data_IF_229429075784
#
_entry.id   IF_229429075784
#
_cell.length_a   1.000
_cell.length_b   1.000
_cell.length_c   1.000
_cell.angle_alpha   90.00
_cell.angle_beta   90.00
_cell.angle_gamma   90.00
#
_symmetry.space_group_name_H-M   'P 1'
#
loop_
_entity.id
_entity.type
_entity.pdbx_description
1 polymer ?
#
# COMPACT_ATOMS: atom_id res chain seq x y z
N UNK A 1 20.09 -7.53 17.12
CA UNK A 1 18.34 -7.19 17.03
C UNK A 1 17.78 -8.50 16.58
N UNK A 2 16.73 -9.25 16.87
CA UNK A 2 16.17 -10.64 16.06
C UNK A 2 15.46 -9.49 14.70
N UNK A 3 15.94 -10.54 13.91
CA UNK A 3 14.98 -10.07 12.52
C UNK A 3 15.13 -11.40 11.26
N UNK A 4 14.04 -11.32 10.59
CA UNK A 4 14.23 -12.17 9.30
C UNK A 4 14.80 -12.07 8.50
N UNK A 5 15.64 -12.64 7.59
CA UNK A 5 16.57 -12.00 6.83
C UNK A 5 16.39 -13.63 5.48
N UNK A 6 16.99 -12.71 4.09
CA UNK A 6 17.42 -13.74 3.28
C UNK A 6 18.75 -13.31 2.63
N UNK A 7 19.65 -14.26 2.55
CA UNK A 7 21.23 -14.43 2.06
C UNK A 7 21.32 -14.26 0.46
N UNK A 8 19.72 -14.80 0.29
CA UNK A 8 20.10 -14.80 -1.81
C UNK A 8 18.47 -14.90 -2.16
N UNK A 9 18.43 -14.41 -3.39
CA UNK A 9 16.84 -14.49 -3.82
C UNK A 9 16.53 -15.76 -4.02
N UNK A 10 15.10 -16.05 -4.03
CA UNK A 10 14.70 -17.18 -3.74
C UNK A 10 13.07 -17.65 -3.51
N UNK A 11 12.32 -18.88 -3.17
CA UNK A 11 11.09 -18.74 -2.78
C UNK A 11 11.31 -18.28 -0.71
N UNK A 12 9.85 -18.37 -0.74
CA UNK A 12 9.59 -18.41 0.98
C UNK A 12 10.63 -19.22 2.04
N UNK A 13 11.12 -20.15 1.71
CA UNK A 13 12.50 -20.90 2.20
C UNK A 13 13.46 -20.32 2.12
N UNK A 14 13.96 -19.34 1.53
CA UNK A 14 14.82 -18.29 2.25
C UNK A 14 14.97 -17.39 3.00
N UNK A 15 13.58 -17.43 3.65
CA UNK A 15 13.08 -16.52 4.36
C UNK A 15 13.56 -16.73 6.09
N UNK A 16 14.66 -16.35 6.56
CA UNK A 16 15.15 -17.61 8.15
C UNK A 16 15.46 -16.53 9.16
N UNK A 17 14.82 -16.57 10.28
CA UNK A 17 15.46 -16.26 11.93
C UNK A 17 17.12 -16.13 11.62
N UNK A 18 17.47 -14.53 12.34
CA UNK A 18 18.78 -14.50 12.05
C UNK A 18 18.96 -13.23 13.78
N UNK A 19 20.22 -12.91 14.38
CA UNK A 19 20.56 -12.06 14.80
C UNK A 19 21.33 -11.21 14.04
N UNK A 20 21.03 -9.97 14.17
CA UNK A 20 21.91 -8.96 13.28
C UNK A 20 22.76 -7.80 14.06
N UNK A 21 23.41 -7.17 13.99
CA UNK A 21 23.34 -5.86 15.05
C UNK A 21 22.28 -5.16 14.46
N UNK A 22 21.95 -4.24 15.44
CA UNK A 22 20.92 -3.02 15.48
C UNK A 22 21.32 -1.43 14.66
N UNK A 23 20.42 -1.51 13.80
CA UNK A 23 21.24 -0.28 12.93
C UNK A 23 21.29 1.31 14.22
N UNK A 24 22.40 2.18 13.53
CA UNK A 24 22.33 3.58 14.22
C UNK A 24 21.33 4.54 13.40
N UNK A 25 20.86 5.29 13.68
CA UNK A 25 20.26 6.89 13.42
C UNK A 25 21.12 6.96 12.22
N UNK A 26 21.36 7.86 11.01
CA UNK A 26 22.21 8.66 10.76
C UNK A 26 21.53 10.28 10.78
N UNK A 27 22.21 11.33 10.89
CA UNK A 27 21.58 12.87 11.00
C UNK A 27 20.48 12.86 11.23
N UNK A 28 20.29 12.38 9.85
CA UNK A 28 18.75 13.16 9.79
C UNK A 28 17.45 11.65 9.68
N UNK A 29 17.91 10.83 10.65
CA UNK A 29 17.03 9.56 11.00
C UNK A 29 16.24 9.53 12.57
N UNK A 30 15.48 8.54 12.47
CA UNK A 30 14.76 8.19 13.59
C UNK A 30 15.29 6.51 13.87
N UNK A 31 15.12 6.04 14.83
CA UNK A 31 15.17 4.79 14.95
C UNK A 31 13.76 4.48 15.68
N UNK A 32 13.16 3.53 14.82
CA UNK A 32 12.23 3.04 15.31
C UNK A 32 12.05 1.37 16.13
N UNK A 33 11.48 1.33 17.16
CA UNK A 33 11.20 -0.02 17.90
C UNK A 33 10.19 -0.29 17.74
N UNK A 34 10.12 -0.95 16.62
CA UNK A 34 9.07 -1.88 15.71
C UNK A 34 8.40 -2.76 16.35
N UNK A 35 6.85 -2.11 16.41
CA UNK A 35 5.76 -3.19 17.19
C UNK A 35 5.24 -4.09 16.24
N UNK A 36 5.00 -3.86 15.03
CA UNK A 36 4.04 -4.19 13.97
C UNK A 36 4.94 -3.79 12.61
N UNK A 37 5.51 -4.68 11.73
CA UNK A 37 5.17 -4.74 10.32
C UNK A 37 4.58 -5.06 9.64
N UNK A 38 3.91 -4.34 8.27
CA UNK A 38 2.84 -5.14 7.93
C UNK A 38 3.70 -5.85 6.13
N UNK A 39 2.99 -6.53 5.63
CA UNK A 39 3.28 -7.72 4.37
C UNK A 39 2.91 -6.90 3.17
N UNK A 40 3.22 -6.73 2.12
CA UNK A 40 3.12 -6.03 0.92
C UNK A 40 3.80 -6.61 0.07
N UNK A 41 2.76 -6.85 -1.15
CA UNK A 41 3.33 -7.76 -2.68
C UNK A 41 4.31 -7.36 -2.94
N UNK A 42 5.15 -6.08 -2.32
CA UNK A 42 6.37 -5.86 -3.03
C UNK A 42 7.42 -6.85 -2.30
N UNK A 43 7.48 -7.11 -1.22
CA UNK A 43 8.21 -7.74 -0.16
C UNK A 43 8.01 -9.31 -0.91
N UNK A 44 7.42 -10.02 -1.62
CA UNK A 44 8.08 -11.52 -2.00
C UNK A 44 8.41 -10.80 -3.23
N UNK A 45 7.68 -9.72 -3.67
CA UNK A 45 9.07 -9.58 -5.32
C UNK A 45 9.96 -9.38 -4.94
N UNK A 46 10.41 -8.43 -3.87
CA UNK A 46 11.39 -8.49 -3.84
C UNK A 46 12.60 -9.94 -3.21
N UNK A 47 11.89 -10.75 -2.64
CA UNK A 47 12.49 -11.82 -2.12
C UNK A 47 12.83 -12.63 -3.64
N UNK A 48 11.99 -12.52 -4.40
CA UNK A 48 12.33 -13.42 -5.45
C UNK A 48 13.09 -12.50 -6.66
N UNK A 49 13.85 -11.05 -6.56
CA UNK A 49 14.47 -10.63 -7.20
C UNK A 49 14.05 -10.00 -8.55
N UNK A 50 13.04 -9.64 -8.50
CA UNK A 50 12.25 -9.12 -9.69
C UNK A 50 12.58 -6.98 -9.57
N UNK A 51 12.94 -6.94 -8.42
CA UNK A 51 13.08 -5.28 -8.20
C UNK A 51 14.82 -5.50 -8.39
N UNK A 52 15.61 -6.29 -8.56
CA UNK A 52 16.96 -6.26 -8.62
C UNK A 52 17.59 -5.41 -9.52
N UNK A 53 16.54 -5.11 -10.39
CA UNK A 53 17.08 -4.41 -11.68
C UNK A 53 17.03 -2.95 -11.53
N UNK A 54 15.94 -2.10 -10.59
CA UNK A 54 15.86 -1.26 -9.95
C UNK A 54 16.09 -0.75 -8.54
N UNK A 55 16.35 -1.78 -7.98
CA UNK A 55 16.86 -1.46 -6.40
C UNK A 55 18.06 -1.76 -6.23
N UNK A 56 19.38 -1.36 -5.76
CA UNK A 56 20.73 -2.01 -5.20
C UNK A 56 20.03 -2.85 -4.07
N UNK A 57 20.38 -4.00 -4.55
CA UNK A 57 20.59 -4.95 -2.85
C UNK A 57 21.99 -5.42 -2.19
N UNK A 58 22.20 -5.36 -1.08
CA UNK A 58 23.24 -5.66 -0.13
C UNK A 58 22.38 -6.74 1.16
N UNK A 59 22.74 -8.21 0.51
CA UNK A 59 22.48 -9.22 1.37
C UNK A 59 23.71 -9.16 2.69
N UNK A 60 23.09 -9.74 4.17
CA UNK A 60 22.18 -10.17 3.95
C UNK A 60 20.47 -8.80 3.86
N UNK A 61 19.69 -9.15 3.27
CA UNK A 61 18.42 -8.21 3.38
C UNK A 61 17.11 -8.49 4.23
N UNK A 62 16.79 -7.92 4.93
CA UNK A 62 15.74 -7.40 5.51
C UNK A 62 14.43 -7.12 4.93
N UNK A 63 13.49 -7.90 4.60
CA UNK A 63 12.30 -7.15 3.90
C UNK A 63 11.81 -6.00 5.03
N UNK A 64 10.23 -5.87 4.29
CA UNK A 64 9.13 -5.21 4.73
C UNK A 64 9.52 -3.94 4.65
N UNK A 65 8.62 -2.71 4.41
CA UNK A 65 8.86 -1.53 4.19
C UNK A 65 7.55 -0.88 5.27
N UNK A 66 6.91 -0.83 5.42
CA UNK A 66 5.72 -0.89 6.66
C UNK A 66 6.49 -1.04 8.01
N UNK A 67 6.14 0.32 8.99
CA UNK A 67 6.57 -0.30 10.39
C UNK A 67 5.93 0.99 10.93
N UNK A 68 5.06 0.17 12.21
CA UNK A 68 4.23 0.88 13.27
C UNK A 68 4.95 1.02 14.87
N UNK A 69 5.82 1.39 15.25
CA UNK A 69 6.07 1.71 16.25
C UNK A 69 6.69 2.13 17.14
N UNK A 70 7.90 2.78 17.86
CA UNK A 70 8.05 3.82 19.12
C UNK A 70 9.09 4.28 18.74
N UNK A 71 9.65 5.50 18.50
CA UNK A 71 10.89 6.12 18.50
C UNK A 71 11.78 5.65 19.57
N UNK A 72 13.27 4.91 19.46
CA UNK A 72 14.01 4.55 20.28
C UNK A 72 15.21 5.55 20.22
N UNK A 73 15.60 6.57 19.38
CA UNK A 73 16.80 7.07 19.15
C UNK A 73 16.27 8.58 17.92
N UNK A 74 17.14 9.05 17.39
CA UNK A 74 17.09 10.27 16.66
C UNK A 74 18.72 10.93 16.90
N UNK A 75 18.88 11.34 15.34
CA UNK A 75 19.67 11.97 14.82
C UNK A 75 20.02 13.44 15.22
N UNK A 76 21.05 13.73 15.07
CA UNK A 76 21.51 15.01 15.46
C UNK A 76 20.55 16.03 15.30
N UNK A 77 20.34 16.19 13.46
CA UNK A 77 19.15 17.23 12.88
C UNK A 77 17.74 16.73 12.97
N UNK A 78 17.60 15.49 13.69
CA UNK A 78 15.68 15.74 13.58
C UNK A 78 15.21 16.28 14.01
N UNK A 79 14.01 17.07 13.57
CA UNK A 79 13.46 17.99 14.46
C UNK A 79 11.68 17.31 14.58
N UNK A 80 11.23 17.58 15.58
CA UNK A 80 9.68 17.01 15.62
C UNK A 80 8.86 15.98 16.11
N UNK A 81 10.20 14.96 16.38
CA UNK A 81 10.31 13.53 16.91
C UNK A 81 10.95 13.39 18.18
N UNK A 82 10.33 13.05 19.61
CA UNK A 82 11.02 12.54 20.69
C UNK A 82 11.40 11.03 20.90
N UNK A 83 12.37 10.55 22.00
CA UNK A 83 12.27 8.70 22.51
C UNK A 83 10.70 8.58 22.71
N UNK A 84 10.22 7.39 22.71
CA UNK A 84 8.95 7.59 23.13
C UNK A 84 7.74 7.96 22.45
N UNK A 85 7.87 8.92 21.42
CA UNK A 85 7.19 8.89 20.19
C UNK A 85 6.45 8.20 19.64
N UNK A 86 4.78 7.65 19.73
CA UNK A 86 4.33 6.47 18.54
C UNK A 86 4.62 6.93 17.10
N UNK A 87 4.64 6.04 16.40
CA UNK A 87 5.27 6.68 14.69
C UNK A 87 4.85 5.47 14.08
N UNK A 88 4.69 5.80 12.48
CA UNK A 88 4.48 4.60 11.56
C UNK A 88 4.91 5.60 10.16
N UNK A 89 5.43 4.58 9.47
CA UNK A 89 6.47 5.03 8.37
C UNK A 89 6.35 4.16 6.94
N UNK A 90 6.16 4.65 6.02
CA UNK A 90 6.75 3.67 5.01
C UNK A 90 8.73 3.67 4.85
N UNK A 91 9.01 2.43 4.97
CA UNK A 91 10.39 2.18 5.30
C UNK A 91 11.32 1.83 4.04
N UNK A 92 10.65 2.52 3.19
CA UNK A 92 11.48 2.26 1.64
C UNK A 92 12.98 3.29 1.43
N UNK A 93 13.73 2.31 1.72
CA UNK A 93 15.18 3.12 1.25
C UNK A 93 15.90 3.12 -0.12
N UNK A 94 16.87 3.95 -0.88
CA UNK A 94 17.42 3.73 -2.05
C UNK A 94 18.08 2.28 -2.26
N UNK A 95 18.50 1.61 -1.03
CA UNK A 95 19.22 0.44 -1.30
C UNK A 95 18.31 -0.82 -0.05
N UNK A 96 17.91 -1.59 -0.93
CA UNK A 96 17.19 -2.98 -0.26
C UNK A 96 18.24 -3.32 0.91
N UNK A 97 17.95 -3.04 2.01
CA UNK A 97 19.28 -4.22 3.16
C UNK A 97 18.26 -3.90 4.76
N UNK A 98 17.88 -3.02 4.98
CA UNK A 98 17.63 -3.11 6.49
C UNK A 98 15.87 -2.54 6.20
N UNK A 99 15.37 -3.60 6.56
CA UNK A 99 14.17 -3.22 6.41
C UNK A 99 13.17 -3.53 7.44
N UNK A 100 11.66 -3.82 8.11
CA UNK A 100 11.18 -3.69 8.88
C UNK A 100 10.51 -5.33 9.35
N UNK A 101 11.31 -6.22 9.02
CA UNK A 101 11.13 -7.72 9.35
C UNK A 101 12.14 -7.44 10.40
N UNK A 102 12.21 -6.54 11.32
CA UNK A 102 13.17 -6.39 12.85
C UNK A 102 12.73 -5.93 13.55
N UNK A 103 13.25 -6.23 14.92
CA UNK A 103 13.41 -5.17 16.08
C UNK A 103 13.40 -3.95 15.78
N UNK A 104 14.15 -3.36 15.05
CA UNK A 104 14.44 -1.86 14.59
C UNK A 104 14.80 -1.77 13.56
N UNK A 105 13.89 -0.22 12.96
CA UNK A 105 14.66 0.13 11.42
C UNK A 105 14.99 1.53 11.34
N UNK A 106 15.49 2.18 11.15
CA UNK A 106 15.73 3.62 10.66
C UNK A 106 15.22 3.92 9.54
N UNK A 107 14.68 5.20 9.34
CA UNK A 107 14.37 6.49 8.81
C UNK A 107 14.13 7.58 8.49
N UNK A 108 14.39 8.47 7.66
CA UNK A 108 14.84 9.43 7.56
C UNK A 108 13.56 10.34 7.90
N UNK A 109 13.16 11.37 8.67
CA UNK A 109 12.31 11.32 9.69
C UNK A 109 11.48 12.10 8.90
N UNK A 110 11.65 12.70 7.61
CA UNK A 110 10.43 13.26 6.66
C UNK A 110 9.74 12.55 6.43
N UNK A 111 9.86 11.15 6.42
CA UNK A 111 9.05 10.23 6.13
C UNK A 111 8.16 9.20 6.92
N UNK A 112 8.44 9.61 8.02
CA UNK A 112 7.85 9.61 9.42
C UNK A 112 6.84 10.66 9.62
N UNK A 113 5.68 9.47 10.06
CA UNK A 113 4.50 10.35 10.77
C UNK A 113 4.14 10.40 12.06
N UNK A 114 4.04 11.00 13.31
CA UNK A 114 2.97 10.55 14.30
C UNK A 114 2.07 9.56 14.36
N UNK A 115 1.84 8.75 15.20
CA UNK A 115 0.96 7.43 15.06
C UNK A 115 -0.92 7.85 15.48
N UNK A 116 -1.84 8.21 14.65
CA UNK A 116 -3.16 8.73 14.81
C UNK A 116 -3.67 8.03 16.20
N UNK A 117 -3.88 8.78 17.23
CA UNK A 117 -4.49 8.31 18.75
C UNK A 117 -5.27 7.46 18.46
N UNK A 118 -6.45 6.97 17.75
CA UNK A 118 -7.32 6.32 17.97
C UNK A 118 -7.66 4.92 17.02
N UNK A 119 -6.04 4.76 16.64
CA UNK A 119 -5.56 3.51 16.16
C UNK A 119 -4.69 2.83 17.16
N UNK A 120 -4.50 1.35 17.36
CA UNK A 120 -3.44 0.25 17.59
C UNK A 120 -2.01 0.26 16.57
N UNK A 121 -1.58 -0.36 17.04
CA UNK A 121 0.40 -0.53 15.89
C UNK A 121 0.07 -1.48 14.97
N UNK A 122 -0.99 -1.85 15.24
CA UNK A 122 -1.54 -3.69 14.32
C UNK A 122 -1.99 -2.52 12.90
N UNK A 123 -3.06 -1.83 13.46
CA UNK A 123 -4.00 -0.98 12.73
C UNK A 123 -2.93 0.07 11.98
N UNK A 124 -1.92 0.98 12.63
CA UNK A 124 -1.11 1.69 11.79
C UNK A 124 -0.27 0.80 11.03
N UNK A 125 0.41 -0.22 11.30
CA UNK A 125 1.28 -0.48 10.09
C UNK A 125 0.71 -1.24 9.08
N UNK A 126 -0.41 -1.29 8.77
CA UNK A 126 -1.41 -1.25 7.74
C UNK A 126 -1.47 -0.20 6.66
N UNK A 127 -1.23 0.87 7.29
CA UNK A 127 -1.46 2.44 6.66
C UNK A 127 -0.55 2.91 5.93
N UNK A 128 0.93 2.82 5.79
CA UNK A 128 2.08 4.00 5.11
C UNK A 128 1.85 3.29 4.00
N UNK A 129 2.55 1.84 3.48
CA UNK A 129 2.88 2.12 1.72
C UNK A 129 1.24 1.95 1.66
N UNK A 130 0.18 1.30 1.81
CA UNK A 130 -1.05 1.07 0.96
C UNK A 130 -2.01 2.85 1.04
N UNK A 131 -1.31 3.29 2.17
CA UNK A 131 -2.29 4.60 2.28
C UNK A 131 -1.57 5.82 0.87
N UNK A 132 -0.60 5.62 1.05
CA UNK A 132 0.90 6.16 0.29
C UNK A 132 0.25 6.09 -0.88
N UNK A 133 0.28 4.69 -1.31
CA UNK A 133 -0.29 4.10 -2.91
C UNK A 133 -1.41 4.73 -3.14
N UNK A 134 -2.78 4.89 -2.41
CA UNK A 134 -3.85 5.02 -2.87
C UNK A 134 -3.72 6.61 -3.10
N UNK A 135 -3.39 7.74 -2.03
CA UNK A 135 -3.20 8.70 -1.85
C UNK A 135 -2.72 9.26 -3.24
N UNK A 136 -1.38 9.32 -3.40
CA UNK A 136 -0.46 9.71 -4.37
C UNK A 136 -1.29 9.16 -5.64
N UNK A 137 -1.74 7.76 -5.80
CA UNK A 137 -2.46 7.67 -7.20
C UNK A 137 -3.87 7.83 -7.30
N UNK A 138 -4.21 8.91 -6.43
CA UNK A 138 -6.16 9.42 -6.58
C UNK A 138 -5.26 10.91 -6.74
N UNK A 139 -5.04 11.34 -5.73
CA UNK A 139 -4.88 12.76 -5.39
C UNK A 139 -3.23 13.65 -6.39
N UNK A 140 -2.49 12.72 -6.06
CA UNK A 140 -1.24 13.19 -7.26
C UNK A 140 -1.51 13.04 -8.69
N UNK A 141 -1.67 11.73 -8.95
CA UNK A 141 -1.70 11.43 -10.04
C UNK A 141 -3.06 11.48 -10.98
N UNK A 142 -4.15 11.09 -10.66
CA UNK A 142 -5.07 10.99 -11.04
C UNK A 142 -5.71 12.47 -10.97
N UNK A 143 -5.76 13.60 -10.54
CA UNK A 143 -6.37 14.55 -9.47
C UNK A 143 -7.91 14.46 -9.31
N UNK A 144 -8.34 13.43 -8.25
CA UNK A 144 -9.99 13.19 -8.58
C UNK A 144 -9.94 14.63 -8.00
N UNK A 145 -11.55 14.47 -8.95
CA UNK A 145 -12.75 15.76 -8.77
C UNK A 145 -14.02 15.39 -7.68
N UNK A 146 -14.41 16.04 -7.27
CA UNK A 146 -15.65 16.23 -6.77
C UNK A 146 -16.71 15.28 -7.62
N UNK A 147 -17.60 14.43 -7.87
CA UNK A 147 -18.62 14.16 -8.82
C UNK A 147 -17.56 13.08 -10.10
N UNK A 148 -16.59 13.16 -10.14
CA UNK A 148 -15.68 11.86 -10.46
C UNK A 148 -16.61 10.66 -10.18
N UNK A 149 -16.86 9.80 -11.39
CA UNK A 149 -16.78 8.25 -11.55
C UNK A 149 -15.81 7.56 -11.68
N UNK A 150 -15.35 6.26 -10.85
CA UNK A 150 -14.17 5.78 -10.43
C UNK A 150 -14.64 5.03 -10.45
N UNK A 151 -14.06 3.74 -10.79
CA UNK A 151 -13.64 2.24 -11.22
C UNK A 151 -12.13 1.73 -10.09
N UNK A 152 -12.24 1.28 -8.93
CA UNK A 152 -11.06 0.62 -8.41
C UNK A 152 -11.06 -0.59 -8.33
N UNK A 153 -10.13 -1.37 -8.91
CA UNK A 153 -10.04 -2.97 -9.12
C UNK A 153 -9.46 -2.94 -7.26
N UNK A 154 -9.42 -4.79 -7.00
CA UNK A 154 -9.48 -5.43 -6.23
C UNK A 154 -9.81 -4.58 -4.55
N UNK A 155 -10.96 -3.74 -4.51
CA UNK A 155 -11.25 -2.85 -3.55
C UNK A 155 -11.20 -3.72 -1.97
N UNK A 156 -11.37 -4.96 -2.05
CA UNK A 156 -11.21 -5.85 -0.77
C UNK A 156 -9.81 -5.95 -0.20
N UNK A 157 -8.86 -5.64 -0.91
CA UNK A 157 -7.24 -5.11 -0.56
C UNK A 157 -6.97 -4.41 0.40
N UNK A 158 -5.91 -4.09 0.75
CA UNK A 158 -5.32 -2.96 1.44
C UNK A 158 -5.28 -2.07 0.88
N UNK A 159 -4.77 -1.52 -0.39
CA UNK A 159 -4.73 -0.42 -1.18
C UNK A 159 -5.95 -0.14 -1.85
N UNK A 160 -6.78 -0.84 -2.16
CA UNK A 160 -8.29 -1.05 -2.37
C UNK A 160 -9.02 -0.51 -1.65
N UNK A 161 -8.77 -0.83 -0.39
CA UNK A 161 -9.97 -0.56 0.92
C UNK A 161 -10.01 0.90 1.10
N UNK A 162 -8.32 1.71 0.97
CA UNK A 162 -8.19 2.98 1.12
C UNK A 162 -8.40 3.65 0.25
N UNK A 163 -8.65 3.72 -1.00
CA UNK A 163 -8.76 3.97 -2.28
C UNK A 163 -10.08 4.37 -2.55
N UNK A 164 -11.24 3.44 -2.24
CA UNK A 164 -12.14 3.58 -2.07
C UNK A 164 -12.84 4.52 -0.71
N UNK A 165 -12.34 4.82 0.22
CA UNK A 165 -12.52 5.62 0.95
C UNK A 165 -12.38 6.78 0.49
N UNK A 166 -10.84 7.08 0.39
CA UNK A 166 -10.31 8.41 -0.11
C UNK A 166 -10.72 9.13 -1.86
N UNK A 167 -11.37 8.10 -2.09
CA UNK A 167 -12.29 8.46 -3.35
C UNK A 167 -14.07 8.95 -2.73
N UNK A 168 -14.53 8.84 -1.88
CA UNK A 168 -15.82 8.87 -1.37
C UNK A 168 -15.61 10.28 -0.68
N UNK A 169 -14.49 10.54 0.17
CA UNK A 169 -13.83 11.90 0.65
C UNK A 169 -13.61 13.24 0.17
N UNK A 170 -13.24 12.24 -1.48
CA UNK A 170 -13.38 13.42 -2.37
C UNK A 170 -14.70 13.74 -3.52
N UNK A 171 -15.80 12.89 -2.80
CA UNK A 171 -17.26 13.22 -3.28
C UNK A 171 -17.45 11.98 -4.73
N UNK A 172 -16.49 11.53 -5.36
CA UNK A 172 -16.38 10.62 -5.84
C UNK A 172 -17.61 9.75 -6.36
N UNK A 173 -18.57 9.27 -6.78
CA UNK A 173 -18.92 7.78 -7.13
C UNK A 173 -17.98 6.88 -7.28
N UNK A 174 -17.98 5.65 -6.45
CA UNK A 174 -17.26 4.44 -6.90
C UNK A 174 -17.85 2.98 -7.36
N UNK A 175 -17.21 2.54 -8.35
CA UNK A 175 -17.61 1.63 -8.79
C UNK A 175 -15.75 0.70 -8.04
N UNK A 176 -16.14 -0.91 -7.85
CA UNK A 176 -15.44 -1.36 -7.36
C UNK A 176 -15.33 -3.14 -7.60
N UNK A 177 -14.27 -3.42 -7.87
CA UNK A 177 -14.23 -5.09 -8.13
C UNK A 177 -13.99 -5.91 -7.06
N UNK A 178 -14.52 -6.59 -6.46
CA UNK A 178 -14.57 -8.15 -5.36
C UNK A 178 -15.08 -8.70 -5.39
N UNK A 179 -15.06 -10.09 -4.96
CA UNK A 179 -15.48 -10.92 -4.75
C UNK A 179 -16.70 -10.67 -3.83
N UNK A 180 -18.02 -11.56 -4.15
CA UNK A 180 -19.37 -11.61 -3.47
C UNK A 180 -19.37 -11.52 -1.89
N UNK A 181 -18.30 -12.28 -1.05
CA UNK A 181 -18.42 -12.30 0.23
C UNK A 181 -17.82 -11.19 0.72
N UNK A 182 -16.95 -10.30 0.01
CA UNK A 182 -16.61 -8.96 0.46
C UNK A 182 -17.29 -7.88 0.12
N UNK A 183 -18.62 -8.06 -0.88
CA UNK A 183 -19.38 -6.83 -1.31
C UNK A 183 -19.96 -6.16 0.34
N UNK A 184 -20.21 -6.69 1.30
CA UNK A 184 -20.93 -5.68 2.37
C UNK A 184 -19.85 -5.33 2.83
N UNK A 185 -18.54 -5.52 2.85
CA UNK A 185 -17.75 -4.72 3.50
C UNK A 185 -17.02 -3.34 2.59
N UNK A 186 -16.73 -3.57 1.71
CA UNK A 186 -16.27 -2.71 0.01
C UNK A 186 -17.53 -1.80 0.07
N UNK A 187 -18.61 -1.60 0.49
CA UNK A 187 -20.00 -0.88 0.61
C UNK A 187 -20.13 -0.28 1.89
N UNK A 188 -19.80 -0.26 2.86
CA UNK A 188 -19.45 0.03 4.53
C UNK A 188 -18.45 0.92 4.17
N UNK A 189 -17.28 0.81 3.45
CA UNK A 189 -16.42 1.35 2.80
C UNK A 189 -16.66 2.92 1.88
N UNK A 190 -17.51 2.72 1.74
CA UNK A 190 -17.99 3.82 0.54
C UNK A 190 -18.28 3.23 -0.68
N UNK A 191 -18.66 2.08 -1.43
CA UNK A 191 -18.27 1.77 -2.54
C UNK A 191 -19.80 1.82 -2.80
N UNK A 192 -20.29 2.44 -3.91
CA UNK A 192 -21.57 2.87 -4.33
C UNK A 192 -22.10 1.19 -5.32
N UNK A 193 -21.12 1.12 -6.08
CA UNK A 193 -21.40 -0.25 -7.06
C UNK A 193 -20.50 -1.67 -6.77
N UNK A 194 -20.30 -2.16 -5.99
CA UNK A 194 -19.54 -3.46 -5.98
C UNK A 194 -19.65 -4.33 -6.73
N UNK A 195 -18.76 -5.12 -8.02
CA UNK A 195 -19.18 -5.67 -8.74
C UNK A 195 -18.19 -7.27 -8.37
N UNK A 196 -19.03 -8.33 -8.54
CA UNK A 196 -18.34 -9.86 -9.11
C UNK A 196 -18.13 -10.18 -9.97
N UNK A 197 -16.23 -9.76 -9.74
CA UNK A 197 -15.60 -10.21 -11.05
C UNK A 197 -15.55 -11.69 -11.21
N UNK A 198 -15.90 -12.33 -10.03
CA UNK A 198 -15.83 -14.10 -10.82
C UNK A 198 -17.57 -14.54 -11.10
N UNK A 199 -18.43 -13.39 -11.55
CA UNK A 199 -19.50 -14.09 -12.38
C UNK A 199 -19.94 -12.94 -13.15
N UNK A 200 -19.50 -12.06 -13.23
CA UNK A 200 -19.89 -10.64 -14.23
C UNK A 200 -18.70 -9.67 -14.71
N UNK A 201 -18.73 -9.55 -16.11
CA UNK A 201 -18.31 -8.71 -16.25
C UNK A 201 -17.71 -7.44 -15.91
N UNK A 202 -17.17 -6.55 -15.42
CA UNK A 202 -16.83 -5.07 -14.53
C UNK A 202 -17.13 -4.03 -15.86
N UNK A 203 -16.75 -4.89 -17.03
CA UNK A 203 -16.95 -3.51 -18.52
C UNK A 203 -18.66 -3.35 -18.78
N UNK A 204 -19.40 -4.25 -18.56
CA UNK A 204 -20.89 -4.87 -18.96
C UNK A 204 -21.77 -4.08 -17.91
N UNK A 205 -21.18 -4.06 -16.46
CA UNK A 205 -22.05 -3.14 -15.45
C UNK A 205 -21.64 -1.84 -15.22
N UNK A 206 -20.40 -1.38 -15.92
CA UNK A 206 -20.43 0.36 -15.75
C UNK A 206 -21.30 0.56 -17.23
N UNK A 207 -20.27 -0.11 -18.16
CA UNK A 207 -21.36 0.55 -19.50
C UNK A 207 -22.51 0.49 -19.49
N UNK A 208 -23.29 -0.50 -18.56
CA UNK A 208 -24.72 -0.33 -18.07
C UNK A 208 -25.02 0.37 -16.94
N UNK A 209 -24.29 0.70 -16.75
CA UNK A 209 -24.85 2.02 -15.50
C UNK A 209 -24.03 3.66 -15.85
N UNK A 210 -23.24 3.77 -16.50
CA UNK A 210 -22.62 4.84 -17.44
C UNK A 210 -22.19 4.54 -19.19
N UNK A 211 -23.34 4.73 -19.92
CA UNK A 211 -23.15 4.57 -20.93
C UNK A 211 -22.36 5.58 -21.42
N UNK A 212 -21.79 6.57 -21.08
CA UNK A 212 -21.13 7.99 -21.43
C UNK A 212 -19.51 7.65 -20.71
N UNK A 213 -19.02 6.26 -20.29
CA UNK A 213 -18.07 5.94 -19.80
C UNK A 213 -17.96 6.65 -17.86
N UNK A 214 -16.75 6.39 -17.63
CA UNK A 214 -16.10 6.10 -16.54
C UNK A 214 -14.69 7.58 -16.42
N UNK A 215 -14.98 8.72 -15.48
CA UNK A 215 -13.85 9.45 -15.13
C UNK A 215 -12.69 9.00 -14.81
N UNK A 216 -12.26 8.34 -14.22
CA UNK A 216 -10.97 7.29 -13.38
C UNK A 216 -10.98 5.46 -13.60
N UNK A 217 -10.13 4.94 -13.76
CA UNK A 217 -9.75 3.41 -13.51
C UNK A 217 -8.37 3.72 -12.49
N UNK A 218 -8.81 3.11 -11.20
CA UNK A 218 -7.55 3.03 -10.54
C UNK A 218 -7.38 1.36 -10.80
N UNK A 219 -5.98 1.24 -11.15
CA UNK A 219 -6.04 -0.38 -11.39
C UNK A 219 -5.07 -1.14 -10.65
N UNK A 220 -5.16 -1.68 -9.61
CA UNK A 220 -4.41 -2.29 -8.38
C UNK A 220 -3.93 -3.91 -9.02
N UNK A 221 -4.44 -4.74 -10.68
CA UNK A 221 -4.72 -5.67 -10.66
C UNK A 221 -3.45 -5.73 -12.13
N UNK A 222 -3.80 -5.19 -13.33
CA UNK A 222 -2.85 -5.09 -14.00
C UNK A 222 -3.23 -5.93 -15.32
N UNK A 223 -2.57 -6.40 -16.48
CA UNK A 223 -2.22 -7.61 -17.12
C UNK A 223 -4.24 -7.47 -18.00
N UNK A 224 -4.80 -8.55 -18.04
CA UNK A 224 -5.88 -8.24 -18.53
C UNK A 224 -6.83 -7.56 -18.39
N UNK A 225 -6.98 -7.25 -17.34
CA UNK A 225 -7.77 -5.91 -16.04
C UNK A 225 -7.26 -4.96 -16.41
N UNK A 226 -6.12 -4.30 -16.64
CA UNK A 226 -5.68 -2.81 -17.42
C UNK A 226 -5.87 -3.08 -18.79
N UNK A 227 -5.82 -3.84 -19.74
CA UNK A 227 -6.59 -3.86 -20.97
C UNK A 227 -7.95 -3.74 -21.26
N UNK A 228 -8.99 -4.44 -20.13
CA UNK A 228 -10.16 -4.13 -20.41
C UNK A 228 -10.58 -2.60 -20.18
N UNK A 229 -9.78 -2.05 -18.88
CA UNK A 229 -10.02 -0.96 -18.28
C UNK A 229 -10.38 0.46 -19.16
N UNK A 230 -9.90 0.15 -20.24
CA UNK A 230 -9.40 1.41 -21.45
C UNK A 230 -11.09 1.15 -21.93
N UNK A 231 -11.85 0.25 -22.02
CA UNK A 231 -13.26 0.02 -22.70
C UNK A 231 -14.26 0.67 -21.80
N UNK A 232 -13.76 1.02 -20.47
CA UNK A 232 -14.86 1.56 -19.58
C UNK A 232 -14.62 3.26 -19.56
N UNK A 233 -13.59 4.04 -19.87
CA UNK A 233 -13.35 5.49 -19.78
C UNK A 233 -14.02 6.19 -20.83
N UNK A 234 -14.61 7.41 -20.43
CA UNK A 234 -14.78 8.16 -21.48
C UNK A 234 -13.24 8.86 -21.99
N UNK A 235 -14.18 9.74 -22.84
CA UNK A 235 -12.75 10.68 -23.59
C UNK A 235 -11.94 11.24 -22.72
N UNK A 236 -10.87 11.46 -22.85
CA UNK A 236 -10.49 12.50 -21.49
C UNK A 236 -10.36 11.99 -20.50
N UNK A 237 -10.92 11.09 -19.94
CA UNK A 237 -11.21 10.06 -18.64
C UNK A 237 -9.02 9.87 -18.39
N UNK A 238 -9.29 9.10 -17.35
CA UNK A 238 -7.89 8.61 -16.62
C UNK A 238 -7.75 7.32 -16.37
N UNK A 239 -6.67 7.01 -16.59
CA UNK A 239 -6.14 5.55 -16.01
C UNK A 239 -4.72 5.52 -15.19
N UNK A 240 -4.77 5.02 -13.96
CA UNK A 240 -3.70 4.96 -12.91
C UNK A 240 -3.46 3.76 -12.59
N UNK A 241 -2.63 3.42 -12.94
CA UNK A 241 -2.01 1.62 -12.39
C UNK A 241 -0.32 1.60 -11.41
N UNK A 242 -0.88 0.80 -10.61
CA UNK A 242 0.37 0.30 -9.38
C UNK A 242 0.92 -0.86 -9.73
N UNK A 243 0.92 -1.42 -11.15
CA UNK A 243 1.11 -2.61 -11.36
C UNK A 243 2.18 -2.99 -12.57
N UNK A 244 1.25 -2.55 -13.92
CA UNK A 244 2.20 -2.32 -15.11
C UNK A 244 2.21 -1.17 -15.65
N UNK A 245 3.21 -0.93 -16.47
CA UNK A 245 3.04 0.71 -16.71
C UNK A 245 1.55 0.37 -18.04
N UNK A 246 0.93 1.27 -17.53
CA UNK A 246 -0.08 1.82 -19.18
C UNK A 246 0.85 1.67 -20.34
N UNK A 247 0.19 1.02 -21.59
CA UNK A 247 0.35 1.10 -22.69
C UNK A 247 0.04 2.68 -23.23
N UNK A 248 1.03 3.57 -23.83
CA UNK A 248 0.89 4.84 -24.59
C UNK A 248 -0.06 4.89 -25.68
N UNK A 249 0.10 4.02 -26.61
CA UNK A 249 -0.49 3.41 -27.51
C UNK A 249 -1.95 3.28 -27.25
N UNK A 250 -2.56 2.31 -26.12
CA UNK A 250 -3.51 2.07 -26.06
C UNK A 250 -4.17 3.23 -25.64
N UNK A 251 -3.52 3.97 -24.92
CA UNK A 251 -3.70 5.66 -23.87
C UNK A 251 -4.40 6.41 -25.40
N UNK A 252 -3.64 6.63 -26.08
CA UNK A 252 -3.57 7.71 -27.19
C UNK A 252 -5.05 6.77 -28.42
N UNK A 253 -4.72 5.86 -28.26
CA UNK A 253 -6.26 4.72 -29.27
C UNK A 253 -7.54 5.16 -28.57
N UNK A 254 -7.48 5.20 -27.30
CA UNK A 254 -8.82 5.33 -26.75
C UNK A 254 -9.32 7.06 -26.16
N UNK A 255 -8.37 7.81 -26.09
CA UNK A 255 -8.47 9.33 -26.00
C UNK A 255 -8.09 9.51 -24.57
N UNK A 256 -7.58 9.00 -24.00
CA UNK A 256 -7.29 8.71 -22.32
C UNK A 256 -5.65 8.99 -21.97
N UNK A 257 -6.05 9.63 -20.57
CA UNK A 257 -4.40 9.97 -20.14
C UNK A 257 -4.59 9.03 -19.38
N UNK A 258 -2.99 8.18 -19.17
CA UNK A 258 -2.43 7.41 -18.79
C UNK A 258 -1.02 7.36 -17.63
N UNK A 259 -1.23 6.89 -16.39
CA UNK A 259 0.11 6.94 -15.47
C UNK A 259 0.57 5.77 -14.45
N UNK A 260 1.70 5.64 -14.75
CA UNK A 260 2.10 4.25 -13.59
C UNK A 260 2.48 4.97 -12.24
N UNK A 261 2.07 4.33 -11.12
CA UNK A 261 2.48 5.09 -9.78
C UNK A 261 3.43 4.27 -9.14
N UNK A 262 4.82 4.53 -8.86
CA UNK A 262 5.78 3.83 -8.07
C UNK A 262 5.68 4.82 -6.78
N UNK A 263 4.80 4.53 -5.99
CA UNK A 263 4.59 5.23 -4.82
C UNK A 263 5.87 5.74 -3.58
N UNK A 264 5.82 6.85 -3.10
CA UNK A 264 7.11 7.27 -2.54
C UNK A 264 6.81 7.72 -1.09
N UNK A 265 8.05 7.21 0.29
CA UNK A 265 8.18 8.01 1.23
C UNK A 265 7.56 9.04 1.54
N UNK A 266 6.02 9.94 2.01
CA UNK A 266 5.77 11.00 2.71
C UNK A 266 5.66 11.24 3.77
N UNK A 267 6.00 11.80 4.80
CA UNK A 267 5.42 11.79 6.15
C UNK A 267 4.39 13.31 6.45
N UNK A 268 4.25 13.73 5.50
CA UNK A 268 2.91 14.56 5.38
C UNK A 268 2.24 14.27 5.13
N UNK A 269 1.86 13.27 3.87
CA UNK A 269 0.63 12.42 3.43
C UNK A 269 0.51 11.65 4.37
N UNK A 270 1.22 10.91 5.14
CA UNK A 270 1.14 10.37 6.24
C UNK A 270 0.19 10.90 7.41
N UNK A 271 0.85 12.24 7.49
CA UNK A 271 0.05 13.21 8.58
C UNK A 271 -1.43 13.60 8.13
N UNK A 272 -1.28 13.64 6.72
CA UNK A 272 -3.23 13.85 6.34
C UNK A 272 -4.34 12.70 6.37
N UNK A 273 -3.72 11.36 6.16
CA UNK A 273 -3.63 10.52 6.39
C UNK A 273 -4.00 9.88 7.56
N UNK A 274 -3.34 10.17 8.38
CA UNK A 274 -3.73 9.81 9.89
C UNK A 274 -4.89 11.04 10.64
N UNK A 275 -4.65 12.17 9.87
CA UNK A 275 -5.98 13.48 10.45
C UNK A 275 -7.23 12.51 9.88
N UNK A 276 -7.17 12.05 8.50
CA UNK A 276 -8.28 11.33 8.29
C UNK A 276 -9.24 10.02 9.41
N UNK A 277 -8.03 9.30 9.71
CA UNK A 277 -8.34 7.91 10.70
C UNK A 277 -8.42 8.84 11.97
N UNK A 278 -8.07 9.71 12.40
CA UNK A 278 -8.63 10.61 13.64
C UNK A 278 -10.08 10.93 13.38
N UNK A 279 -10.02 11.47 12.56
CA UNK A 279 -11.49 12.04 12.52
C UNK A 279 -12.57 10.56 12.46
N UNK A 280 -12.15 9.57 11.89
CA UNK A 280 -12.90 8.44 11.74
C UNK A 280 -13.67 8.35 10.09
N UNK A 281 -12.88 9.45 9.44
CA UNK A 281 -13.68 9.59 7.91
C UNK A 281 -13.19 8.43 6.85
N UNK A 282 -11.52 8.16 7.44
CA UNK A 282 -11.29 6.67 7.05
C UNK A 282 -11.34 5.86 8.23
N UNK A 283 -11.19 4.44 8.26
CA UNK A 283 -10.94 3.05 8.85
C UNK A 283 -9.67 2.44 8.19
N UNK A 284 -8.90 2.25 8.91
CA UNK A 284 -7.80 0.98 8.67
C UNK A 284 -8.24 0.16 8.15
N UNK A 285 -7.51 -0.46 7.24
CA UNK A 285 -8.17 -2.10 6.31
C UNK A 285 -7.62 -2.91 7.54
N UNK A 286 -9.01 -3.92 7.04
CA UNK A 286 -9.44 -5.36 7.79
C UNK A 286 -7.64 -6.17 7.78
N UNK A 287 -7.36 -6.14 8.77
CA UNK A 287 -5.87 -7.15 9.50
C UNK A 287 -6.10 -8.40 9.45
N UNK A 288 -4.94 -9.56 9.21
CA UNK A 288 -4.48 -10.96 9.58
C UNK A 288 -3.74 -10.35 10.75
N UNK A 289 -3.48 -10.64 12.08
CA UNK A 289 -1.91 -10.50 12.98
C UNK A 289 -1.35 -12.21 12.70
N UNK A 290 -0.01 -12.17 12.91
CA UNK A 290 0.77 -13.27 12.81
C UNK A 290 1.92 -12.68 13.40
N UNK A 291 2.61 -13.72 13.55
CA UNK A 291 3.90 -14.19 14.52
C UNK A 291 5.06 -12.84 13.59
N UNK A 292 6.24 -12.63 13.77
CA UNK A 292 7.85 -12.34 12.95
C UNK A 292 8.35 -13.59 12.40
N UNK A 293 8.10 -14.63 13.14
CA UNK A 293 8.72 -16.31 12.33
C UNK A 293 7.56 -16.88 11.70
N UNK A 294 6.54 -16.43 11.46
CA UNK A 294 5.74 -16.85 10.43
C UNK A 294 5.83 -15.30 8.95
N UNK A 295 6.31 -14.73 8.60
CA UNK A 295 6.85 -14.29 7.82
C UNK A 295 7.09 -15.39 6.69
N UNK A 296 7.48 -16.10 6.41
CA UNK A 296 7.44 -16.78 4.64
C UNK A 296 5.78 -17.39 4.78
N UNK A 297 5.11 -17.62 5.57
CA UNK A 297 3.92 -18.31 5.46
C UNK A 297 2.74 -16.65 5.23
N UNK A 298 3.32 -15.63 5.82
CA UNK A 298 2.96 -14.26 5.38
C UNK A 298 2.84 -13.79 4.20
N UNK A 299 4.32 -14.08 3.51
CA UNK A 299 4.35 -13.89 2.14
C UNK A 299 4.10 -14.29 1.19
N UNK A 300 3.90 -16.10 1.95
CA UNK A 300 3.10 -17.03 0.97
C UNK A 300 1.60 -16.52 0.71
N UNK A 301 0.44 -16.07 1.64
CA UNK A 301 -0.72 -15.87 1.56
C UNK A 301 -0.74 -14.36 0.62
N UNK A 302 0.11 -13.59 0.66
CA UNK A 302 0.38 -12.25 0.63
C UNK A 302 0.63 -12.77 -0.91
N UNK A 303 0.95 -13.78 -1.73
CA UNK A 303 1.97 -13.84 -2.97
C UNK A 303 0.76 -14.26 -3.82
N UNK A 304 -0.14 -15.63 -3.04
CA UNK A 304 -1.55 -16.61 -3.46
C UNK A 304 -2.77 -15.76 -4.15
N UNK A 305 -2.69 -14.14 -3.62
CA UNK A 305 -4.04 -13.49 -3.80
C UNK A 305 -4.70 -13.42 -2.41
N UNK A 306 -5.75 -12.83 -2.81
CA UNK A 306 -7.19 -13.19 -2.24
C UNK A 306 -7.19 -12.63 -0.63
N UNK A 307 -5.83 -11.77 -0.59
CA UNK A 307 -6.18 -11.46 1.01
C UNK A 307 -7.07 -10.33 1.14
N UNK A 308 -8.18 -10.58 2.28
CA UNK A 308 -8.93 -9.42 2.23
C UNK A 308 -8.27 -8.27 3.18
N UNK A 309 -7.64 -6.91 3.18
CA UNK A 309 -7.14 -6.21 3.83
C UNK A 309 -5.98 -6.23 4.03
N UNK A 310 -5.26 -6.67 5.13
CA UNK A 310 -3.64 -6.95 5.52
C UNK A 310 -2.77 -7.67 5.97
N UNK A 311 -2.19 -8.45 5.90
CA UNK A 311 -1.24 -9.16 7.19
C UNK A 311 -0.41 -8.25 7.66
N UNK A 312 -0.52 -8.41 9.20
CA UNK A 312 0.63 -7.86 9.87
C UNK A 312 1.65 -8.57 10.85
N UNK A 313 2.66 -8.26 11.00
CA UNK A 313 3.65 -9.27 11.40
C UNK A 313 4.16 -8.41 13.03
N UNK A 314 3.56 -9.29 14.13
CA UNK A 314 3.55 -8.75 15.05
C UNK A 314 5.29 -9.27 15.82
N UNK A 315 6.07 -7.83 15.90
CA UNK A 315 7.44 -7.96 16.37
C UNK A 315 7.81 -8.31 17.69
N UNK A 316 7.57 -6.94 18.56
CA UNK A 316 7.40 -7.49 20.33
C UNK A 316 6.69 -7.92 21.07
#
# INVERSE_FOLDING_TARGET
MRAIVIESFGGPEVLRPADVPSPEPAADEVLIEVAYAAVNPVDWKIREGMLAGMFPHEFPVILGWDAAGTVKDTGKNVKGFRIGDRVYAYCRKPKVRFGTYAEFVTMNHAAVAPMPKNVGFAEAACIPLAGLTAWQSLFDAAKIQAGDRVLIHAGAGGVGSLAIQFAKQAGAKVFTTARKPNHANVTSLGADVPIDYTKESFVDVVRKKEPGGIDLVYDTVGNDVQRESYDVLKKGGRLVSIVNVPSDEEARRYGVESSHVFVSPDGEQLRRIGALLESGAVRPPALKEMRLEDAAEAQKRSQAGHVRGKIVLKIG
#
